data_IF_162550641574
#
_entry.id   IF_162550641574
#
_cell.length_a   1.000
_cell.length_b   1.000
_cell.length_c   1.000
_cell.angle_alpha   90.00
_cell.angle_beta   90.00
_cell.angle_gamma   90.00
#
_symmetry.space_group_name_H-M   'P 1'
#
loop_
_entity.id
_entity.type
_entity.pdbx_description
1 polymer ?
#
# COMPACT_ATOMS: atom_id res chain seq x y z
N UNK A 1 4.26 9.90 -25.79
CA UNK A 1 3.13 9.17 -24.29
C UNK A 1 4.48 8.33 -23.60
N UNK A 2 4.97 8.55 -22.25
CA UNK A 2 5.86 7.60 -21.74
C UNK A 2 4.60 6.88 -20.87
N UNK A 3 4.81 5.72 -21.22
CA UNK A 3 4.16 4.83 -20.18
C UNK A 3 4.68 4.59 -18.79
N UNK A 4 3.93 5.07 -18.02
CA UNK A 4 4.31 4.49 -16.43
C UNK A 4 4.75 3.44 -16.24
N UNK A 5 5.69 3.28 -15.63
CA UNK A 5 6.24 1.62 -14.69
C UNK A 5 5.00 1.22 -14.15
N UNK A 6 4.85 -0.16 -14.04
CA UNK A 6 4.66 -1.24 -13.26
C UNK A 6 5.00 -0.89 -11.82
N UNK A 7 5.51 -0.58 -11.45
CA UNK A 7 5.84 -0.22 -10.16
C UNK A 7 5.56 0.99 -9.69
N UNK A 8 5.56 2.13 -10.50
CA UNK A 8 5.07 3.43 -9.91
C UNK A 8 3.58 3.75 -9.95
N UNK A 9 2.27 2.32 -10.99
CA UNK A 9 1.21 2.14 -10.84
C UNK A 9 1.17 1.44 -9.37
N UNK A 10 2.00 0.49 -9.15
CA UNK A 10 2.18 -0.09 -7.62
C UNK A 10 1.69 0.75 -6.70
N UNK A 11 2.58 1.62 -6.96
CA UNK A 11 2.42 2.60 -5.66
C UNK A 11 1.74 3.32 -5.56
N UNK A 12 1.21 3.74 -6.49
CA UNK A 12 -0.01 4.65 -7.10
C UNK A 12 -1.10 3.66 -6.14
N UNK A 13 -1.33 2.47 -6.11
CA UNK A 13 -1.98 1.78 -5.68
C UNK A 13 -2.33 1.66 -4.28
N UNK A 14 -1.48 1.20 -3.82
CA UNK A 14 -0.85 1.07 -2.69
C UNK A 14 -1.04 2.44 -1.57
N UNK A 15 -0.50 3.50 -2.37
CA UNK A 15 -1.33 4.79 -1.84
C UNK A 15 -2.97 5.02 -1.44
N UNK A 16 -3.51 4.92 -2.58
CA UNK A 16 -4.78 4.69 -2.48
C UNK A 16 -5.31 3.75 -1.46
N UNK A 17 -5.25 2.87 -1.89
CA UNK A 17 -5.74 1.82 -0.64
C UNK A 17 -5.31 2.02 0.84
N UNK A 18 -4.42 3.03 1.15
CA UNK A 18 -3.70 2.96 2.32
C UNK A 18 -4.46 4.68 3.08
N UNK A 19 -4.85 5.28 2.21
CA UNK A 19 -5.37 6.62 2.18
C UNK A 19 -7.13 6.50 2.62
N UNK A 20 -8.07 5.32 1.96
CA UNK A 20 -9.21 5.09 1.78
C UNK A 20 -9.77 4.15 2.91
N UNK A 21 -10.37 4.14 3.37
CA UNK A 21 -10.66 3.71 4.79
C UNK A 21 -11.52 2.56 4.28
N UNK A 22 -12.48 2.77 3.16
CA UNK A 22 -13.37 1.74 2.45
C UNK A 22 -13.00 0.72 1.56
N UNK A 23 -11.78 0.93 1.17
CA UNK A 23 -10.29 0.10 0.51
C UNK A 23 -10.26 -0.59 1.90
N UNK A 24 -9.29 -0.71 2.95
CA UNK A 24 -9.06 -1.01 3.78
C UNK A 24 -9.66 -1.73 4.79
N UNK A 25 -10.80 -1.73 4.69
CA UNK A 25 -12.36 -2.49 6.11
C UNK A 25 -11.96 -3.90 4.79
N UNK A 26 -11.93 -4.13 4.15
CA UNK A 26 -11.57 -5.76 2.74
C UNK A 26 -10.87 -6.12 3.32
N UNK A 27 -9.57 -5.75 3.46
CA UNK A 27 -8.16 -5.94 3.53
C UNK A 27 -8.26 -6.67 4.89
N UNK A 28 -8.50 -5.95 6.09
CA UNK A 28 -8.65 -6.08 7.78
C UNK A 28 -9.53 -7.17 8.17
N UNK A 29 -10.57 -8.07 7.10
CA UNK A 29 -11.67 -8.65 7.52
C UNK A 29 -11.34 -10.17 6.94
N UNK A 30 -10.38 -10.16 5.49
CA UNK A 30 -10.37 -11.54 4.57
C UNK A 30 -8.97 -11.39 4.21
N UNK A 31 -8.61 -12.41 4.23
CA UNK A 31 -7.20 -12.77 3.57
C UNK A 31 -7.09 -12.01 2.21
N UNK A 32 -6.58 -11.46 1.57
CA UNK A 32 -6.67 -11.23 -0.11
C UNK A 32 -5.60 -11.43 -0.33
N UNK A 33 -5.62 -12.15 -1.51
CA UNK A 33 -3.46 -12.41 -2.01
C UNK A 33 -3.55 -11.15 -2.65
N UNK A 34 -2.45 -11.64 -3.67
CA UNK A 34 -1.25 -10.67 -4.10
C UNK A 34 -2.55 -10.74 -5.55
N UNK A 35 -2.95 -11.40 -6.09
CA UNK A 35 -3.48 -11.96 -7.36
C UNK A 35 -4.83 -10.76 -7.47
N UNK A 36 -5.85 -11.15 -6.07
CA UNK A 36 -6.95 -10.05 -5.83
C UNK A 36 -6.48 -8.06 -5.93
N UNK A 37 -5.60 -7.86 -5.41
CA UNK A 37 -4.82 -6.67 -5.15
C UNK A 37 -4.44 -6.51 -6.79
N UNK A 38 -4.11 -7.30 -7.50
CA UNK A 38 -3.99 -6.94 -9.44
C UNK A 38 -5.19 -6.87 -10.34
N UNK A 39 -5.59 -7.70 -9.77
CA UNK A 39 -7.54 -7.33 -10.15
C UNK A 39 -8.08 -6.32 -9.67
N UNK A 40 -7.82 -5.61 -8.36
CA UNK A 40 -8.32 -4.57 -8.66
C UNK A 40 -7.72 -3.56 -8.60
N UNK A 41 -6.32 -3.25 -9.15
CA UNK A 41 -5.66 -2.33 -9.68
C UNK A 41 -6.05 -2.22 -11.08
N UNK A 42 -6.23 -3.13 -11.64
CA UNK A 42 -6.78 -3.48 -13.19
C UNK A 42 -7.81 -2.45 -13.27
N UNK A 43 -9.11 -2.68 -12.29
CA UNK A 43 -9.99 -2.18 -11.89
C UNK A 43 -10.06 -0.25 -11.90
N UNK A 44 -9.04 -0.09 -11.44
CA UNK A 44 -8.42 1.38 -11.33
C UNK A 44 -8.29 2.23 -12.43
N UNK A 45 -7.53 0.82 -13.58
CA UNK A 45 -6.92 1.97 -14.52
C UNK A 45 -5.38 1.49 -14.39
N UNK A 46 -5.14 1.19 -13.25
CA UNK A 46 -3.33 0.79 -13.45
C UNK A 46 -3.30 -0.74 -13.74
N UNK A 47 -1.63 -0.65 -13.96
CA UNK A 47 -1.44 -1.89 -14.77
C UNK A 47 0.10 -2.36 -14.16
N UNK A 48 0.27 -3.63 -13.48
CA UNK A 48 1.34 -3.75 -12.68
C UNK A 48 1.23 -4.89 -11.85
N UNK A 49 2.28 -5.75 -12.26
CA UNK A 49 2.08 -6.87 -11.85
C UNK A 49 2.55 -7.36 -10.01
N UNK A 50 2.06 -8.47 -9.91
CA UNK A 50 2.17 -9.37 -8.60
C UNK A 50 3.95 -8.70 -8.26
N UNK A 51 4.76 -8.98 -8.67
CA UNK A 51 5.92 -8.51 -8.73
C UNK A 51 6.33 -7.27 -8.22
N UNK A 52 5.93 -6.13 -9.14
CA UNK A 52 5.73 -4.80 -9.15
C UNK A 52 5.24 -4.66 -7.39
N UNK A 53 4.18 -5.00 -7.52
CA UNK A 53 3.47 -5.35 -6.12
C UNK A 53 4.42 -5.36 -4.62
N UNK A 54 4.98 -6.78 -4.93
CA UNK A 54 5.77 -7.18 -3.84
C UNK A 54 7.05 -6.54 -3.34
N UNK A 55 7.62 -5.85 -4.80
CA UNK A 55 8.85 -5.03 -5.26
C UNK A 55 8.35 -3.95 -4.12
N UNK A 56 7.43 -3.30 -3.91
CA UNK A 56 6.58 -1.93 -3.49
C UNK A 56 6.26 -2.31 -2.04
N UNK A 57 5.56 -3.41 -1.93
CA UNK A 57 5.25 -3.28 -0.68
C UNK A 57 6.18 -3.53 0.45
N UNK A 58 7.21 -4.46 0.52
CA UNK A 58 8.43 -4.27 1.37
C UNK A 58 8.49 -2.72 1.59
N UNK A 59 8.73 -1.80 0.56
CA UNK A 59 9.03 -0.09 1.29
C UNK A 59 7.64 0.33 1.89
N UNK A 60 6.84 0.30 1.40
CA UNK A 60 5.47 0.85 1.95
C UNK A 60 5.25 0.43 3.43
N UNK A 61 5.26 -0.76 3.61
CA UNK A 61 5.04 -1.41 4.61
C UNK A 61 6.14 -1.49 5.74
N UNK A 62 7.38 -1.13 5.74
CA UNK A 62 8.45 -0.91 6.03
C UNK A 62 8.68 1.08 6.88
N UNK A 63 7.98 1.73 5.31
CA UNK A 63 7.86 2.90 5.76
C UNK A 63 6.63 3.28 7.07
N UNK A 64 5.63 2.76 6.58
CA UNK A 64 4.35 2.93 7.10
C UNK A 64 4.73 2.15 8.71
N UNK A 65 4.87 1.36 8.91
CA UNK A 65 5.49 0.64 10.10
C UNK A 65 6.38 1.65 10.95
N UNK A 66 7.09 2.19 10.65
CA UNK A 66 8.52 2.86 10.53
C UNK A 66 7.84 4.42 11.53
N UNK A 67 7.10 4.74 10.63
CA UNK A 67 5.93 6.01 10.68
C UNK A 67 5.25 5.37 11.83
N UNK A 68 4.19 4.53 11.79
CA UNK A 68 3.59 4.28 12.84
C UNK A 68 4.24 4.21 14.12
N UNK A 69 5.52 3.35 14.55
CA UNK A 69 6.55 3.02 15.77
C UNK A 69 6.88 4.89 16.00
N UNK A 70 7.29 5.55 15.27
CA UNK A 70 7.91 6.75 15.48
C UNK A 70 6.85 7.56 16.09
N UNK A 71 5.91 7.16 15.80
CA UNK A 71 4.25 8.06 16.43
C UNK A 71 3.51 7.48 17.23
N UNK A 72 4.20 5.59 17.61
CA UNK A 72 3.67 5.32 19.56
C UNK A 72 4.57 5.98 20.26
N UNK A 73 5.64 6.18 20.02
CA UNK A 73 6.84 7.31 21.19
C UNK A 73 6.20 8.11 21.74
N UNK A 74 5.22 7.80 23.09
CA UNK A 74 4.67 8.88 23.66
C UNK A 74 6.16 10.29 23.92
N UNK A 75 5.79 11.24 23.27
CA UNK A 75 6.72 12.26 24.06
C UNK A 75 6.45 12.48 25.27
N UNK A 76 7.65 11.78 25.93
CA UNK A 76 7.37 11.74 27.55
C UNK A 76 8.08 13.40 27.62
N UNK A 77 6.82 14.16 28.44
CA UNK A 77 6.64 14.88 29.00
C UNK A 77 7.86 15.10 30.85
N UNK A 78 8.95 15.43 30.30
CA UNK A 78 9.86 14.63 31.53
C UNK A 78 9.35 15.97 32.22
N UNK A 79 8.95 15.43 33.38
CA UNK A 79 8.45 15.81 34.47
C UNK A 79 9.37 17.36 34.99
#
# INVERSE_FOLDING_TARGET
MMQRSGRAQALEFLHRLFADDDLRRPLGHCPVGLADLVAWGERLGLVFTPADLQAVYKQEFALRWAIAEMSRTPSAKTD
#
